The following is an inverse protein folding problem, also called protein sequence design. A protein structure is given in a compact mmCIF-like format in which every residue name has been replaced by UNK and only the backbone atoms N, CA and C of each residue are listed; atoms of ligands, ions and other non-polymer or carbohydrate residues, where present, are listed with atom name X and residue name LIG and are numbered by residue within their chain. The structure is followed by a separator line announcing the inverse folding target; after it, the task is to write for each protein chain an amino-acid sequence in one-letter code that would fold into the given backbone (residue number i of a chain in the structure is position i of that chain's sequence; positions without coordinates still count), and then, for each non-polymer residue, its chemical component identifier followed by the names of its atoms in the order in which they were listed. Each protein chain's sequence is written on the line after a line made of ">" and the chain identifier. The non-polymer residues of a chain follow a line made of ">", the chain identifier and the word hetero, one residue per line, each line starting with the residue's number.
data_IF_968347587258
#
_entry.id   IF_968347587258
#
_cell.length_a   1.000
_cell.length_b   1.000
_cell.length_c   1.000
_cell.angle_alpha   90.00
_cell.angle_beta   90.00
_cell.angle_gamma   90.00
#
_symmetry.space_group_name_H-M   'P 1'
#
loop_
_entity.id
_entity.type
_entity.pdbx_description
1 polymer ?
#
# COMPACT_ATOMS: atom_id res chain seq x y z
N UNK A 1 -11.40 -32.75 -27.20
CA UNK A 1 -11.07 -33.25 -25.50
C UNK A 1 -9.68 -32.13 -25.32
N UNK A 2 -9.17 -31.65 -26.23
CA UNK A 2 -8.05 -30.91 -25.95
C UNK A 2 -8.26 -29.70 -25.54
N UNK A 3 -10.10 -29.53 -25.55
CA UNK A 3 -10.21 -27.57 -25.16
C UNK A 3 -9.68 -27.36 -23.56
N UNK A 4 -10.11 -28.68 -23.00
CA UNK A 4 -10.51 -27.74 -21.13
C UNK A 4 -9.00 -27.89 -20.31
N UNK A 5 -8.18 -29.07 -21.06
CA UNK A 5 -6.28 -29.13 -20.50
C UNK A 5 -5.90 -27.45 -20.48
N UNK A 6 -6.28 -27.28 -22.24
CA UNK A 6 -5.78 -26.14 -22.56
C UNK A 6 -6.23 -24.93 -21.55
N UNK A 7 -7.13 -24.84 -21.54
CA UNK A 7 -8.22 -23.80 -20.22
C UNK A 7 -7.67 -23.99 -18.98
N UNK A 8 -7.15 -24.80 -18.51
CA UNK A 8 -6.87 -25.67 -17.02
C UNK A 8 -5.43 -24.68 -17.18
N UNK A 9 -4.48 -24.93 -18.01
CA UNK A 9 -3.36 -24.67 -18.01
C UNK A 9 -3.25 -23.13 -18.01
N UNK A 10 -4.23 -22.43 -18.90
CA UNK A 10 -4.07 -21.24 -18.73
C UNK A 10 -4.31 -20.27 -17.86
N UNK A 11 -5.05 -20.83 -16.77
CA UNK A 11 -6.07 -20.16 -15.45
C UNK A 11 -4.59 -20.55 -14.53
N UNK A 12 -4.10 -21.57 -15.00
CA UNK A 12 -3.16 -21.77 -13.76
C UNK A 12 -1.66 -20.75 -13.93
N UNK A 13 -1.74 -20.61 -15.11
CA UNK A 13 -0.52 -19.66 -15.58
C UNK A 13 -0.77 -18.46 -15.22
N UNK A 14 -1.80 -17.81 -15.37
CA UNK A 14 -2.37 -16.40 -14.99
C UNK A 14 -2.83 -16.40 -13.51
N UNK A 15 -2.99 -17.29 -12.34
CA UNK A 15 -2.86 -17.51 -11.42
C UNK A 15 -1.57 -16.88 -10.55
N UNK A 16 -0.44 -18.23 -11.27
CA UNK A 16 0.45 -17.77 -10.75
C UNK A 16 1.51 -16.68 -11.25
N UNK A 17 1.44 -15.67 -12.58
CA UNK A 17 1.89 -14.33 -12.87
C UNK A 17 1.61 -13.62 -11.88
N UNK A 18 -0.19 -13.53 -11.51
CA UNK A 18 -0.65 -12.89 -10.93
C UNK A 18 -0.08 -12.64 -9.44
N UNK A 19 0.14 -14.07 -9.16
CA UNK A 19 0.70 -14.53 -7.05
C UNK A 19 2.04 -13.88 -7.51
N UNK A 20 3.05 -14.08 -8.53
CA UNK A 20 3.80 -13.41 -8.38
C UNK A 20 4.38 -11.96 -8.42
N UNK A 21 3.18 -11.28 -9.15
CA UNK A 21 3.22 -9.52 -8.82
C UNK A 21 3.01 -9.33 -7.56
N UNK A 22 2.20 -10.43 -6.82
CA UNK A 22 1.73 -9.78 -5.14
C UNK A 22 3.05 -10.00 -4.67
N UNK A 23 3.69 -10.65 -4.63
CA UNK A 23 5.08 -11.64 -4.14
C UNK A 23 5.72 -10.40 -4.15
N UNK A 24 6.75 -9.58 -4.90
CA UNK A 24 6.70 -8.41 -5.36
C UNK A 24 6.44 -7.71 -4.78
N UNK A 25 5.42 -6.89 -4.03
CA UNK A 25 4.98 -5.55 -3.49
C UNK A 25 4.86 -5.71 -1.87
N UNK A 26 5.30 -7.29 -1.97
CA UNK A 26 5.13 -7.59 -0.38
C UNK A 26 6.91 -7.40 0.24
N UNK A 27 7.28 -7.23 1.44
CA UNK A 27 8.56 -7.30 2.11
C UNK A 27 8.16 -8.32 3.11
N UNK A 28 9.45 -9.08 3.24
CA UNK A 28 9.48 -10.07 4.20
C UNK A 28 9.65 -9.01 5.83
N UNK A 29 9.15 -8.86 6.39
CA UNK A 29 9.29 -7.95 7.73
C UNK A 29 10.58 -8.82 8.59
N UNK A 30 10.68 -10.12 8.56
CA UNK A 30 11.40 -10.88 9.42
C UNK A 30 13.00 -11.34 8.53
N UNK A 31 12.89 -11.11 7.25
CA UNK A 31 13.92 -11.32 6.40
C UNK A 31 14.48 -9.84 6.31
N UNK A 32 14.79 -8.71 6.21
CA UNK A 32 15.38 -7.43 6.30
C UNK A 32 14.68 -6.96 4.89
N UNK A 33 15.42 -6.91 3.86
CA UNK A 33 14.92 -5.60 3.03
C UNK A 33 14.03 -5.92 1.83
N UNK A 34 14.12 -8.08 1.64
CA UNK A 34 14.07 -8.40 0.40
C UNK A 34 12.64 -8.56 0.50
N UNK A 35 12.34 -8.61 -1.48
CA UNK A 35 10.55 -9.41 -1.34
C UNK A 35 10.32 -10.48 -0.96
N UNK A 36 8.99 -10.93 -0.28
CA UNK A 36 8.61 -12.17 -0.62
C UNK A 36 8.87 -13.43 -1.53
N UNK A 37 9.01 -13.15 -2.79
CA UNK A 37 9.80 -13.80 -3.59
C UNK A 37 10.97 -13.96 -3.86
N UNK A 38 11.75 -13.28 -3.27
CA UNK A 38 13.24 -13.68 -3.43
C UNK A 38 13.83 -14.09 -2.19
N UNK A 39 12.68 -14.20 -0.73
CA UNK A 39 13.17 -15.11 0.43
C UNK A 39 12.80 -16.26 0.77
N UNK A 40 13.58 -17.34 1.32
CA UNK A 40 13.51 -18.58 1.80
C UNK A 40 13.02 -18.44 2.94
N UNK A 41 12.91 -17.63 3.81
CA UNK A 41 12.22 -17.78 5.11
C UNK A 41 10.91 -18.28 5.39
N UNK A 42 10.67 -19.16 6.28
CA UNK A 42 9.37 -19.71 6.62
C UNK A 42 8.31 -18.92 6.64
N UNK A 43 8.17 -17.82 6.93
CA UNK A 43 6.33 -16.98 6.33
C UNK A 43 6.77 -16.46 5.51
N UNK A 44 8.01 -16.05 4.31
CA UNK A 44 7.98 -15.81 3.12
C UNK A 44 6.88 -16.99 2.04
N UNK A 45 7.32 -18.66 2.40
CA UNK A 45 6.67 -19.39 1.97
C UNK A 45 5.31 -19.62 2.35
N UNK A 46 5.17 -19.30 3.81
CA UNK A 46 3.49 -19.07 3.62
C UNK A 46 2.77 -18.51 3.29
N UNK A 47 3.38 -17.07 3.12
CA UNK A 47 2.50 -15.97 2.42
C UNK A 47 2.66 -16.33 1.14
N UNK A 48 3.25 -16.58 0.14
CA UNK A 48 3.24 -17.27 -1.05
C UNK A 48 2.48 -18.53 -2.08
N UNK A 49 2.51 -19.01 -0.31
CA UNK A 49 1.19 -20.17 -0.51
C UNK A 49 -0.30 -19.26 -0.35
N UNK A 50 -0.59 -18.52 0.68
CA UNK A 50 -1.43 -17.69 1.09
C UNK A 50 -2.40 -17.04 -0.25
N UNK A 51 -1.13 -16.21 -1.09
CA UNK A 51 -1.79 -15.28 -1.96
C UNK A 51 -2.15 -16.26 -3.14
N UNK A 52 -1.68 -17.51 -3.35
CA UNK A 52 -1.93 -18.41 -4.20
C UNK A 52 -3.66 -18.98 -3.76
N UNK A 53 -4.01 -19.19 -2.42
CA UNK A 53 -4.99 -19.49 -2.40
C UNK A 53 -6.09 -18.39 -2.49
N UNK A 54 -5.83 -17.35 -2.20
CA UNK A 54 -6.55 -16.16 -1.92
C UNK A 54 -7.33 -15.83 -3.61
N UNK A 55 -5.90 -16.04 -4.51
CA UNK A 55 -6.34 -15.79 -5.87
C UNK A 55 -6.97 -16.93 -6.83
N UNK A 56 -6.92 -18.21 -6.06
CA UNK A 56 -7.67 -19.16 -6.41
C UNK A 56 -9.13 -19.13 -5.95
N UNK A 57 -9.57 -18.30 -4.66
CA UNK A 57 -10.73 -17.80 -4.22
C UNK A 57 -11.37 -17.13 -4.50
N UNK A 58 -10.94 -16.04 -5.69
CA UNK A 58 -11.47 -15.30 -6.39
C UNK A 58 -11.12 -13.84 -5.66
N UNK A 59 -10.59 -13.62 -4.74
CA UNK A 59 -10.24 -12.53 -4.40
C UNK A 59 -9.90 -11.51 -5.42
N UNK A 60 -9.91 -9.98 -5.08
CA UNK A 60 -8.62 -9.29 -5.81
C UNK A 60 -7.73 -8.73 -5.11
N UNK A 61 -6.48 -8.22 -5.72
CA UNK A 61 -5.52 -7.93 -5.31
C UNK A 61 -5.16 -7.16 -4.04
N UNK A 62 -6.52 -6.13 -3.78
CA UNK A 62 -6.19 -5.05 -3.08
C UNK A 62 -7.35 -5.92 -1.29
N UNK A 63 -7.98 -7.15 -1.78
CA UNK A 63 -8.16 -7.34 -0.82
C UNK A 63 -7.68 -8.77 -0.12
N UNK A 64 -6.58 -9.43 -0.94
CA UNK A 64 -5.15 -9.69 -0.71
C UNK A 64 -4.43 -9.39 0.04
N UNK A 65 -3.68 -7.89 -0.38
CA UNK A 65 -3.37 -6.93 0.61
C UNK A 65 -3.82 -6.47 1.94
N UNK A 66 -5.10 -6.44 2.06
CA UNK A 66 -5.98 -5.92 3.05
C UNK A 66 -5.56 -6.89 3.82
N UNK A 67 -6.09 -8.02 3.53
CA UNK A 67 -5.35 -9.25 4.31
C UNK A 67 -4.16 -9.75 5.33
N UNK A 68 -3.33 -9.67 4.27
CA UNK A 68 -1.76 -9.49 4.43
C UNK A 68 -1.56 -8.83 5.29
N UNK A 69 -2.07 -7.12 5.45
CA UNK A 69 -1.60 -6.53 6.14
C UNK A 69 -2.49 -6.66 7.86
N UNK A 70 -3.78 -7.06 7.69
CA UNK A 70 -4.87 -7.29 8.82
C UNK A 70 -4.06 -8.40 9.66
N UNK A 71 -3.51 -9.67 9.05
CA UNK A 71 -2.88 -10.78 9.61
C UNK A 71 -1.43 -10.56 10.19
N UNK A 72 -0.98 -10.00 9.28
CA UNK A 72 0.82 -9.60 9.40
C UNK A 72 1.21 -8.61 9.67
N UNK A 73 0.55 -7.49 9.71
CA UNK A 73 0.63 -5.61 10.13
C UNK A 73 1.05 -5.22 8.91
N UNK A 74 1.47 -3.65 9.18
CA UNK A 74 0.87 -2.36 8.00
C UNK A 74 2.58 -2.46 7.27
N UNK A 75 3.58 -3.24 7.73
CA UNK A 75 5.14 -3.15 7.37
C UNK A 75 5.24 -4.04 6.27
N UNK A 76 4.44 -5.28 5.90
CA UNK A 76 4.21 -6.38 5.08
C UNK A 76 4.25 -5.74 4.09
N UNK A 77 3.87 -4.36 3.37
CA UNK A 77 3.53 -4.03 1.86
C UNK A 77 4.48 -2.89 1.82
N UNK A 78 4.80 -2.64 0.80
CA UNK A 78 5.73 -1.92 0.36
C UNK A 78 4.83 -0.30 0.53
N UNK A 79 3.33 -0.26 -0.03
CA UNK A 79 2.56 0.92 -0.30
C UNK A 79 1.79 1.07 1.00
N UNK A 80 1.96 1.99 1.51
CA UNK A 80 1.33 2.80 2.43
C UNK A 80 0.05 3.10 2.33
N UNK A 81 -1.27 2.80 3.19
CA UNK A 81 -2.41 2.94 2.50
C UNK A 81 -2.45 4.76 2.57
N UNK A 82 -3.00 4.33 1.23
CA UNK A 82 -3.92 6.45 1.20
C UNK A 82 -5.37 6.31 1.72
N UNK A 83 -5.20 6.28 3.14
CA UNK A 83 -5.80 6.75 3.58
C UNK A 83 -6.92 7.94 3.74
N UNK A 84 -8.03 8.44 3.55
CA UNK A 84 -8.79 9.26 4.14
C UNK A 84 -8.28 10.47 4.65
N UNK A 85 -7.66 9.94 5.70
CA UNK A 85 -6.81 10.97 6.96
C UNK A 85 -5.19 10.91 6.68
N UNK A 86 -4.82 10.48 5.82
CA UNK A 86 -3.71 10.97 5.81
C UNK A 86 -3.68 11.64 4.42
N UNK A 87 -4.76 11.58 3.41
CA UNK A 87 -5.05 12.92 2.32
C UNK A 87 -4.82 13.57 2.55
N UNK A 88 -5.31 13.93 4.11
CA UNK A 88 -5.25 15.90 4.34
C UNK A 88 -3.66 16.30 4.66
N UNK A 89 -2.83 14.91 4.94
CA UNK A 89 -1.36 15.72 5.05
C UNK A 89 -0.82 15.62 3.40
N UNK A 90 -1.19 15.21 2.80
CA UNK A 90 -0.49 15.01 1.27
C UNK A 90 -1.05 16.59 0.93
N UNK A 91 -2.21 17.15 1.43
CA UNK A 91 -2.34 18.52 0.50
C UNK A 91 -1.63 19.75 0.87
N UNK A 92 -0.87 19.22 2.88
CA UNK A 92 -0.38 20.00 3.01
C UNK A 92 1.15 21.31 2.14
N UNK A 93 1.66 20.73 1.47
CA UNK A 93 2.52 21.65 0.73
C UNK A 93 2.03 22.49 -0.72
N UNK A 94 0.57 21.35 -0.86
CA UNK A 94 -0.27 22.46 -2.20
C UNK A 94 -1.30 23.56 -1.62
N UNK A 95 -1.39 23.59 0.41
CA UNK A 95 -1.68 25.14 0.68
C UNK A 95 -0.56 25.95 0.85
N UNK A 96 0.47 25.70 1.18
CA UNK A 96 1.70 26.48 1.01
C UNK A 96 1.49 27.34 -0.54
N UNK A 97 2.21 26.23 -1.02
CA UNK A 97 1.99 26.62 -2.66
C UNK A 97 1.11 27.86 -3.25
N UNK A 98 -0.26 27.26 -2.68
CA UNK A 98 -1.01 28.11 -3.57
C UNK A 98 -1.03 29.88 -2.88
N UNK A 99 -0.40 29.88 -1.15
CA UNK A 99 -0.35 30.91 -1.12
C UNK A 99 0.87 31.81 -1.61
N UNK A 100 1.78 31.15 -1.70
CA UNK A 100 3.01 32.26 -2.39
C UNK A 100 2.72 32.41 -3.96
N UNK A 101 1.63 32.00 -4.50
CA UNK A 101 0.72 32.50 -5.81
C UNK A 101 -0.27 33.48 -5.83
N UNK A 102 -0.61 34.02 -4.75
CA UNK A 102 -1.99 34.35 -5.05
C UNK A 102 -1.93 35.89 -3.93
N UNK A 103 -1.63 36.35 -4.05
CA UNK A 103 -1.86 38.11 -3.46
C UNK A 103 -3.07 38.08 -2.63
N UNK A 104 -2.80 38.60 -1.51
CA UNK A 104 -3.68 38.78 0.06
C UNK A 104 -2.59 39.24 1.19
N UNK A 105 -2.96 40.90 1.41
CA UNK A 105 -1.94 41.53 2.13
C UNK A 105 -3.33 41.75 3.30
N UNK A 106 -3.68 40.06 3.99
CA UNK A 106 -4.38 40.40 4.78
C UNK A 106 -3.86 39.52 5.72
N UNK A 107 -3.68 40.62 6.61
CA UNK A 107 -2.53 40.55 8.28
C UNK A 107 -2.93 39.49 9.39
N UNK A 108 -4.36 39.75 9.17
CA UNK A 108 -5.42 39.00 10.20
C UNK A 108 -5.72 37.62 10.09
N UNK A 109 -5.57 36.95 8.35
CA UNK A 109 -5.17 35.50 8.30
C UNK A 109 -3.80 34.77 8.41
N UNK A 110 -2.74 35.43 8.40
CA UNK A 110 -1.79 35.15 8.93
C UNK A 110 -1.12 34.60 10.32
N UNK A 111 -2.29 34.99 11.61
CA UNK A 111 -2.43 34.81 12.76
C UNK A 111 -2.74 33.13 13.05
N UNK A 112 -4.28 33.81 12.01
CA UNK A 112 -4.72 32.35 12.00
C UNK A 112 -4.29 30.90 11.36
N UNK A 113 -3.32 31.29 10.36
CA UNK A 113 -2.37 30.15 9.93
C UNK A 113 -1.47 29.60 11.07
N UNK A 114 -0.81 30.66 11.11
CA UNK A 114 0.64 30.73 13.04
C UNK A 114 0.20 29.70 13.64
N UNK A 115 -1.11 29.70 14.52
CA UNK A 115 -2.08 29.42 14.75
C UNK A 115 -2.33 27.49 14.35
N UNK A 116 -3.01 27.37 13.33
CA UNK A 116 -2.77 26.37 12.99
C UNK A 116 -1.59 25.42 12.62
N UNK A 117 -0.57 26.26 12.28
CA UNK A 117 0.90 25.53 12.14
C UNK A 117 1.07 24.91 13.49
N UNK A 118 1.07 26.19 14.46
CA UNK A 118 1.63 25.50 15.63
C UNK A 118 0.56 24.28 16.36
N UNK A 119 -0.38 24.24 16.09
CA UNK A 119 -1.16 22.72 15.99
C UNK A 119 -0.81 21.79 15.63
N UNK A 120 -0.41 21.42 14.27
CA UNK A 120 0.18 20.71 13.59
C UNK A 120 1.46 20.50 13.68
N UNK A 121 2.41 21.33 14.53
CA UNK A 121 3.68 20.99 15.02
C UNK A 121 3.53 20.20 16.54
N UNK A 122 2.33 20.16 17.02
CA UNK A 122 2.30 19.84 18.15
C UNK A 122 2.14 18.71 17.93
N UNK A 123 0.92 18.20 16.99
CA UNK A 123 0.46 16.64 16.87
C UNK A 123 1.70 15.80 15.52
N UNK A 124 2.27 16.84 15.17
CA UNK A 124 3.76 15.64 14.58
C UNK A 124 5.12 15.53 15.07
N UNK A 125 4.97 16.00 16.28
CA UNK A 125 6.35 15.50 17.05
C UNK A 125 6.25 14.80 18.45
#
# INVERSE_FOLDING_TARGET
>A
MESKEDEELKKVQVVDARARNISHNVRCTECGSQSIEDSQADIAILLRKLIRDEIQSGKSDKEIYKKLEDDFGETVLYAPKFDMQTAGLWLSPLQELLEDYGLSKNTSKKLMFTSWFWTWLEVFH
#
